data_IF_467243724120
#
_entry.id   IF_467243724120
#
_cell.length_a   1.000
_cell.length_b   1.000
_cell.length_c   1.000
_cell.angle_alpha   90.00
_cell.angle_beta   90.00
_cell.angle_gamma   90.00
#
_symmetry.space_group_name_H-M   'P 1'
#
loop_
_entity.id
_entity.type
_entity.pdbx_description
1 polymer ?
#
# COMPACT_ATOMS: atom_id res chain seq x y z
N UNK A 1 33.04 36.46 -7.65
CA UNK A 1 31.74 35.39 -6.37
C UNK A 1 32.18 34.10 -6.14
N UNK A 2 33.36 34.14 -5.30
CA UNK A 2 33.80 32.58 -4.97
C UNK A 2 32.34 31.84 -4.06
N UNK A 3 32.49 30.42 -5.33
CA UNK A 3 31.15 29.71 -5.08
C UNK A 3 32.31 28.74 -4.02
N UNK A 4 31.99 29.50 -2.71
CA UNK A 4 32.27 28.07 -1.68
C UNK A 4 31.57 26.78 -1.79
N UNK A 5 32.03 25.60 -2.60
CA UNK A 5 31.45 24.48 -2.40
C UNK A 5 31.27 24.07 -0.73
N UNK A 6 29.78 24.08 -0.46
CA UNK A 6 30.32 23.61 1.03
C UNK A 6 29.82 21.77 0.68
N UNK A 7 30.58 21.16 1.25
CA UNK A 7 30.79 20.04 1.27
C UNK A 7 29.44 19.17 1.54
N UNK A 8 28.53 18.86 1.35
CA UNK A 8 27.36 18.18 1.66
C UNK A 8 27.26 17.35 2.71
N UNK A 9 28.47 16.02 2.69
CA UNK A 9 28.19 15.39 4.00
C UNK A 9 28.77 16.14 5.34
N UNK A 10 29.06 17.60 5.57
CA UNK A 10 29.01 17.99 6.67
C UNK A 10 27.88 19.11 7.25
N UNK A 11 27.08 19.00 6.14
CA UNK A 11 25.65 19.84 5.98
C UNK A 11 24.64 18.71 6.26
N UNK A 12 23.55 18.66 7.17
CA UNK A 12 22.50 18.10 8.11
C UNK A 12 21.37 19.12 7.13
N UNK A 13 20.63 18.52 6.65
CA UNK A 13 19.42 19.54 6.82
C UNK A 13 18.15 18.81 7.14
N UNK A 14 17.23 19.14 7.79
CA UNK A 14 15.75 19.27 8.29
C UNK A 14 14.88 20.06 7.36
N UNK A 15 13.52 19.62 7.03
CA UNK A 15 12.23 20.46 6.98
C UNK A 15 12.74 21.87 7.78
N UNK A 16 12.73 21.93 8.75
CA UNK A 16 12.86 23.28 9.17
C UNK A 16 14.32 24.16 8.70
N UNK A 17 15.02 23.78 8.04
CA UNK A 17 15.66 24.95 7.30
C UNK A 17 15.53 25.37 6.37
N UNK A 18 14.40 24.89 5.88
CA UNK A 18 13.69 25.87 4.48
C UNK A 18 12.43 26.50 4.67
N UNK A 19 12.27 27.29 3.62
CA UNK A 19 11.50 28.11 4.22
C UNK A 19 10.73 28.60 2.48
N UNK A 20 9.72 28.29 2.02
CA UNK A 20 9.16 28.81 0.63
C UNK A 20 9.11 30.24 0.30
N UNK A 21 9.64 30.57 -0.54
CA UNK A 21 9.73 31.86 -0.75
C UNK A 21 8.44 32.26 -1.68
N UNK A 22 7.89 33.21 -1.35
CA UNK A 22 6.44 33.73 -1.24
C UNK A 22 6.71 33.97 -2.88
N UNK A 23 5.86 33.74 -4.25
CA UNK A 23 5.71 33.84 -5.50
C UNK A 23 4.06 34.30 -5.66
N UNK A 24 4.36 34.87 -7.07
CA UNK A 24 3.03 34.91 -7.68
C UNK A 24 2.31 33.94 -7.65
N UNK A 25 0.91 33.58 -7.67
CA UNK A 25 0.26 32.28 -7.71
C UNK A 25 0.03 32.32 -9.46
N UNK A 26 0.31 30.80 -9.84
CA UNK A 26 -0.37 30.75 -11.28
C UNK A 26 -1.29 29.56 -11.29
N UNK A 27 -1.79 29.59 -10.00
CA UNK A 27 -3.04 28.42 -10.39
C UNK A 27 -4.03 29.07 -9.49
N UNK A 28 -5.23 29.13 -10.77
CA UNK A 28 -6.40 29.57 -10.38
C UNK A 28 -7.09 28.95 -9.09
N UNK A 29 -7.13 27.59 -8.52
CA UNK A 29 -7.92 26.81 -8.15
C UNK A 29 -7.20 25.71 -7.29
N UNK A 30 -6.88 25.18 -5.90
CA UNK A 30 -6.36 24.22 -5.58
C UNK A 30 -7.03 23.05 -6.29
N UNK A 31 -7.87 22.78 -6.41
CA UNK A 31 -8.50 21.54 -7.44
C UNK A 31 -7.98 21.41 -8.82
N UNK A 32 -7.15 22.39 -9.44
CA UNK A 32 -6.40 22.65 -10.67
C UNK A 32 -4.87 22.17 -10.38
N UNK A 33 -4.85 21.60 -8.75
CA UNK A 33 -3.22 21.34 -9.01
C UNK A 33 -3.00 20.17 -8.99
N UNK A 34 -2.22 19.14 -10.23
CA UNK A 34 -1.88 17.63 -10.49
C UNK A 34 -1.26 17.65 -8.74
N UNK A 35 -1.77 16.20 -8.07
CA UNK A 35 -0.96 15.78 -7.36
C UNK A 35 0.07 14.41 -7.80
N UNK A 36 0.20 14.07 -9.20
CA UNK A 36 0.58 12.65 -9.29
C UNK A 36 1.77 12.92 -9.19
N UNK A 37 3.26 12.13 -8.95
CA UNK A 37 4.48 12.53 -8.75
C UNK A 37 4.90 10.90 -9.26
N UNK A 38 6.18 10.44 -9.82
CA UNK A 38 6.35 9.41 -10.21
C UNK A 38 7.66 9.26 -9.40
N UNK A 39 7.22 7.92 -8.63
CA UNK A 39 8.53 7.38 -7.71
C UNK A 39 9.54 6.76 -7.84
N UNK A 40 9.25 5.94 -9.04
CA UNK A 40 10.58 5.89 -9.86
C UNK A 40 10.00 5.74 -11.36
N UNK A 41 10.75 5.65 -12.26
CA UNK A 41 10.69 5.55 -13.70
C UNK A 41 9.53 4.27 -14.28
N UNK A 42 9.36 3.30 -13.04
CA UNK A 42 7.65 2.37 -13.62
C UNK A 42 6.94 3.24 -12.84
N UNK A 43 6.82 3.36 -11.62
CA UNK A 43 6.02 3.35 -10.69
C UNK A 43 5.45 4.94 -10.46
N UNK A 44 4.45 5.33 -10.48
CA UNK A 44 3.58 6.24 -10.65
C UNK A 44 2.62 6.47 -9.50
N UNK A 45 2.77 7.49 -8.45
CA UNK A 45 1.53 7.90 -7.75
C UNK A 45 0.16 8.81 -7.90
N UNK A 46 -0.58 9.02 -7.86
CA UNK A 46 -1.88 9.47 -7.59
C UNK A 46 -1.91 10.51 -6.49
N UNK A 47 -1.57 10.16 -5.21
CA UNK A 47 -1.18 10.84 -4.25
C UNK A 47 0.25 10.57 -3.61
N UNK A 48 0.95 11.69 -3.58
CA UNK A 48 2.62 11.70 -3.73
C UNK A 48 2.81 11.37 -2.06
N UNK A 49 1.93 10.31 -1.26
CA UNK A 49 2.49 10.38 0.43
C UNK A 49 2.41 8.77 0.14
N UNK A 50 4.00 8.52 0.93
CA UNK A 50 4.25 6.85 1.28
C UNK A 50 4.31 6.58 2.85
N UNK A 51 3.77 6.14 3.35
CA UNK A 51 3.53 5.68 4.57
C UNK A 51 4.82 4.95 4.74
N UNK A 52 5.67 5.24 6.47
CA UNK A 52 6.54 4.92 7.11
C UNK A 52 6.55 3.66 7.09
N UNK A 53 7.96 2.82 6.42
CA UNK A 53 7.95 1.17 6.92
C UNK A 53 8.17 0.39 8.30
N UNK A 54 7.28 1.52 9.34
CA UNK A 54 7.61 1.04 10.99
C UNK A 54 6.19 0.21 11.52
N UNK A 55 6.48 -0.57 12.23
CA UNK A 55 5.58 -1.70 12.50
C UNK A 55 4.50 -0.75 13.23
N UNK A 56 4.23 0.26 13.84
CA UNK A 56 3.58 0.83 14.39
C UNK A 56 2.83 1.35 14.02
N UNK A 57 3.45 2.23 12.19
CA UNK A 57 2.82 2.71 11.35
C UNK A 57 2.31 1.96 10.00
N UNK A 58 3.38 0.98 9.33
CA UNK A 58 2.45 0.69 8.57
C UNK A 58 2.26 -0.97 8.39
N UNK A 59 1.38 -1.13 9.09
CA UNK A 59 0.42 -2.91 9.01
C UNK A 59 -0.14 -3.06 7.62
N UNK A 60 -1.12 -3.81 7.61
CA UNK A 60 -1.16 -4.39 6.49
C UNK A 60 -3.34 -3.54 5.92
N UNK A 61 -3.79 -2.89 7.11
CA UNK A 61 -4.69 -2.02 6.99
C UNK A 61 -4.33 -0.92 6.61
N UNK A 62 -3.22 -0.20 6.87
CA UNK A 62 -2.50 1.17 6.56
C UNK A 62 -1.77 0.84 5.00
N UNK A 63 -1.80 0.04 4.46
CA UNK A 63 -1.28 -0.14 3.22
C UNK A 63 -2.14 -0.41 2.48
N UNK A 64 -3.32 -1.04 2.73
CA UNK A 64 -4.49 -1.04 2.09
C UNK A 64 -5.03 0.45 1.99
N UNK A 65 -5.32 1.24 3.14
CA UNK A 65 -5.94 2.10 2.94
C UNK A 65 -4.93 3.17 2.00
N UNK A 66 -3.78 3.21 2.15
CA UNK A 66 -2.90 3.79 1.14
C UNK A 66 -2.73 3.82 -0.48
N UNK A 67 -3.28 2.14 -0.30
CA UNK A 67 -3.16 2.00 -1.93
C UNK A 67 -4.63 2.27 -3.01
N UNK A 68 -5.37 2.53 -1.71
CA UNK A 68 -6.77 2.45 -1.83
C UNK A 68 -7.43 3.79 -3.08
N UNK A 69 -6.05 5.42 -2.01
CA UNK A 69 -6.10 6.74 -1.96
C UNK A 69 -4.92 6.76 -2.40
N UNK A 70 -4.14 5.96 -3.77
CA UNK A 70 -3.20 6.04 -4.61
C UNK A 70 -2.15 6.72 -4.16
N UNK A 71 -1.72 6.23 -2.72
CA UNK A 71 -0.71 6.69 -2.23
C UNK A 71 0.52 5.19 -2.43
N UNK A 72 1.18 5.06 -1.21
CA UNK A 72 2.20 3.81 -1.20
C UNK A 72 2.28 3.23 0.22
N UNK A 73 1.95 2.47 0.94
CA UNK A 73 2.05 1.75 1.98
C UNK A 73 3.50 1.01 2.01
N UNK A 74 4.48 1.11 2.83
CA UNK A 74 5.51 0.06 2.53
C UNK A 74 5.46 -0.53 4.09
N UNK A 75 5.23 -1.81 3.82
CA UNK A 75 5.32 -3.01 4.88
C UNK A 75 6.82 -3.44 5.58
N UNK A 76 6.64 -2.97 6.92
CA UNK A 76 7.59 -3.53 7.75
C UNK A 76 8.11 -4.64 7.38
N UNK A 77 9.77 -4.75 8.13
CA UNK A 77 10.29 -5.95 7.93
C UNK A 77 10.27 -6.45 9.50
N UNK A 78 9.73 -5.85 10.75
CA UNK A 78 9.85 -6.55 11.31
C UNK A 78 8.55 -8.03 12.06
N UNK A 79 8.71 -8.88 11.13
CA UNK A 79 7.84 -10.12 11.09
C UNK A 79 8.54 -10.90 9.95
N UNK A 80 7.84 -12.23 10.18
CA UNK A 80 8.89 -13.60 9.13
C UNK A 80 7.81 -13.15 8.30
N UNK A 81 8.61 -13.96 7.21
CA UNK A 81 8.71 -13.64 5.80
C UNK A 81 7.39 -14.04 5.44
N UNK A 82 6.28 -15.13 5.87
CA UNK A 82 4.98 -15.29 5.79
C UNK A 82 4.22 -14.82 5.98
N UNK A 83 4.21 -13.99 6.98
CA UNK A 83 3.21 -12.88 7.38
C UNK A 83 3.55 -11.70 6.66
N UNK A 84 4.74 -11.69 6.11
CA UNK A 84 5.46 -10.17 5.70
C UNK A 84 4.23 -10.00 3.92
N UNK A 85 4.87 -11.61 3.60
CA UNK A 85 4.36 -12.15 2.47
C UNK A 85 2.63 -12.16 2.07
N UNK A 86 2.02 -12.91 3.51
CA UNK A 86 0.39 -12.74 3.56
C UNK A 86 -0.02 -11.32 3.61
N UNK A 87 0.68 -10.48 4.23
CA UNK A 87 0.12 -9.02 4.26
C UNK A 87 0.26 -8.23 2.89
N UNK A 88 1.33 -8.27 2.04
CA UNK A 88 1.51 -7.60 0.82
C UNK A 88 0.35 -8.45 0.01
N UNK A 89 0.38 -9.71 -0.21
CA UNK A 89 -0.82 -10.69 -0.95
C UNK A 89 -2.53 -9.92 -0.55
N UNK A 90 -2.50 -9.86 0.81
CA UNK A 90 -4.17 -9.05 1.28
C UNK A 90 -4.61 -7.86 0.59
N UNK A 91 -3.46 -7.14 0.86
CA UNK A 91 -3.25 -5.41 0.25
C UNK A 91 -3.58 -5.63 -1.33
N UNK A 92 -3.09 -6.44 -2.01
CA UNK A 92 -3.04 -6.83 -3.93
C UNK A 92 -4.49 -7.16 -3.99
N UNK A 93 -4.77 -8.03 -2.96
CA UNK A 93 -6.18 -8.82 -2.99
C UNK A 93 -7.17 -7.64 -3.42
N UNK A 94 -7.23 -6.71 -2.28
CA UNK A 94 -8.27 -5.68 -2.00
C UNK A 94 -8.26 -4.58 -2.87
N UNK A 95 -7.02 -4.43 -4.21
CA UNK A 95 -7.41 -3.42 -5.24
C UNK A 95 -8.21 -4.00 -6.94
N UNK A 96 -8.18 -5.47 -6.44
CA UNK A 96 -8.75 -6.16 -7.43
C UNK A 96 -9.86 -5.89 -8.20
N UNK A 97 -11.01 -5.85 -8.26
CA UNK A 97 -12.03 -6.42 -9.32
C UNK A 97 -12.25 -7.28 -9.33
N UNK A 98 -11.37 -8.38 -9.71
CA UNK A 98 -10.96 -9.85 -9.79
C UNK A 98 -10.18 -10.36 -9.09
N UNK A 99 -10.47 -11.26 -8.32
CA UNK A 99 -9.78 -11.95 -7.90
C UNK A 99 -9.29 -13.10 -8.40
N UNK A 100 -7.71 -13.34 -8.62
CA UNK A 100 -7.68 -14.05 -9.62
C UNK A 100 -7.29 -15.17 -9.14
N UNK A 101 -6.07 -15.75 -8.18
CA UNK A 101 -6.43 -16.83 -6.87
C UNK A 101 -7.67 -16.82 -5.46
N UNK A 102 -8.69 -16.90 -6.11
CA UNK A 102 -9.74 -17.52 -4.62
C UNK A 102 -9.34 -18.27 -3.85
N UNK A 103 -9.48 -17.97 -2.57
CA UNK A 103 -9.59 -19.10 -1.51
C UNK A 103 -10.71 -19.72 -1.65
N UNK A 104 -10.53 -20.66 -1.75
CA UNK A 104 -11.33 -22.44 -1.76
C UNK A 104 -11.66 -23.09 -0.59
N UNK A 105 -11.78 -23.81 -0.15
CA UNK A 105 -13.02 -25.16 0.94
C UNK A 105 -13.06 -26.32 0.06
N UNK A 106 -13.06 -27.05 0.48
CA UNK A 106 -13.53 -28.32 0.10
C UNK A 106 -14.88 -28.57 0.59
N UNK A 107 -15.93 -28.94 -0.34
CA UNK A 107 -17.40 -29.26 -0.41
C UNK A 107 -17.76 -29.80 1.00
N UNK A 108 -17.07 -30.58 2.07
CA UNK A 108 -17.21 -31.31 3.04
C UNK A 108 -16.45 -30.31 4.08
N UNK A 109 -16.81 -29.25 4.30
CA UNK A 109 -16.39 -28.36 5.31
C UNK A 109 -17.12 -28.15 5.88
N UNK A 110 -17.28 -28.07 7.24
CA UNK A 110 -18.16 -27.36 7.92
C UNK A 110 -18.39 -25.97 8.08
N UNK A 111 -19.76 -25.05 8.39
CA UNK A 111 -19.78 -23.80 8.73
C UNK A 111 -18.64 -23.70 9.37
N UNK A 112 -18.49 -24.37 10.54
CA UNK A 112 -17.24 -23.48 11.72
C UNK A 112 -16.16 -23.35 11.19
N UNK A 113 -15.52 -24.37 10.49
CA UNK A 113 -14.69 -24.41 9.32
C UNK A 113 -14.53 -22.91 8.59
N UNK A 114 -15.70 -22.57 7.71
CA UNK A 114 -15.84 -21.91 6.84
C UNK A 114 -15.46 -20.18 7.40
N UNK A 115 -16.29 -20.01 8.76
CA UNK A 115 -16.27 -18.93 9.53
C UNK A 115 -14.73 -18.74 9.96
N UNK A 116 -14.21 -20.15 10.79
CA UNK A 116 -12.88 -19.66 10.98
C UNK A 116 -12.31 -18.69 9.82
N UNK A 117 -12.19 -19.86 8.72
CA UNK A 117 -11.71 -19.29 7.35
C UNK A 117 -11.40 -17.97 7.18
N UNK A 118 -12.74 -17.56 6.90
CA UNK A 118 -13.05 -16.34 6.56
C UNK A 118 -12.74 -15.24 7.94
N UNK A 119 -12.43 -15.55 9.04
CA UNK A 119 -11.54 -14.61 10.01
C UNK A 119 -10.48 -14.26 9.82
N UNK A 120 -9.87 -15.62 9.63
CA UNK A 120 -8.34 -15.85 9.48
C UNK A 120 -7.65 -14.63 8.30
N UNK A 121 -8.63 -14.95 7.16
CA UNK A 121 -8.04 -14.40 5.80
C UNK A 121 -8.55 -13.05 5.55
N UNK A 122 -9.45 -12.39 6.52
CA UNK A 122 -10.39 -11.30 6.58
C UNK A 122 -10.97 -11.24 5.10
N UNK A 123 -11.97 -12.38 4.77
CA UNK A 123 -12.46 -12.14 3.39
C UNK A 123 -14.12 -12.81 4.01
N UNK A 124 -14.71 -12.09 2.83
CA UNK A 124 -16.54 -12.10 2.95
C UNK A 124 -16.88 -13.17 1.96
N UNK A 125 -16.46 -13.42 1.31
CA UNK A 125 -16.91 -14.85 0.09
C UNK A 125 -15.44 -16.14 0.33
N UNK A 126 -16.14 -17.10 0.40
CA UNK A 126 -15.62 -18.38 -0.04
C UNK A 126 -15.86 -18.72 -1.00
N UNK A 127 -15.05 -19.75 -2.12
CA UNK A 127 -15.42 -20.84 -2.77
C UNK A 127 -15.45 -21.87 -2.42
N UNK A 128 -16.26 -22.62 -3.05
CA UNK A 128 -16.26 -24.15 -2.34
C UNK A 128 -15.79 -24.83 -3.73
N UNK A 129 -14.78 -25.84 -3.27
CA UNK A 129 -13.89 -26.76 -4.85
C UNK A 129 -15.20 -28.13 -4.49
N UNK A 130 -16.13 -28.45 -5.81
CA UNK A 130 -16.49 -29.49 -5.55
C UNK A 130 -15.68 -30.53 -6.32
N UNK A 131 -14.47 -30.03 -6.94
CA UNK A 131 -13.75 -31.56 -7.52
C UNK A 131 -12.35 -30.67 -8.01
N UNK A 132 -11.14 -31.68 -7.99
CA UNK A 132 -10.35 -31.02 -8.68
C UNK A 132 -10.49 -30.11 -10.08
N UNK A 133 -10.22 -28.79 -10.13
CA UNK A 133 -10.43 -27.44 -10.80
C UNK A 133 -11.20 -27.00 -11.20
N UNK A 134 -12.58 -27.69 -10.39
CA UNK A 134 -13.80 -26.82 -10.75
C UNK A 134 -14.53 -26.37 -8.95
N UNK A 135 -15.15 -25.00 -9.36
CA UNK A 135 -15.36 -24.17 -8.36
C UNK A 135 -16.62 -23.52 -8.46
N UNK A 136 -17.78 -23.61 -7.29
CA UNK A 136 -19.14 -22.68 -7.44
C UNK A 136 -18.93 -21.76 -6.30
N UNK A 137 -19.79 -20.56 -6.71
CA UNK A 137 -19.63 -19.69 -6.07
C UNK A 137 -20.49 -20.02 -5.21
#
# INVERSE_FOLDING_TARGET
MNKQSLDPLWIGKTFDDFLFRPQMGVTASRAAVPLSSSLTHAIALELPIISSNMDSVTGGDMAQTMALEGGLGVVHRGQSIERQSDTVARVKRSHSAVIEHPRTLPAGSTIGEARAFARKYKINGILIETSPGSTIL
#
